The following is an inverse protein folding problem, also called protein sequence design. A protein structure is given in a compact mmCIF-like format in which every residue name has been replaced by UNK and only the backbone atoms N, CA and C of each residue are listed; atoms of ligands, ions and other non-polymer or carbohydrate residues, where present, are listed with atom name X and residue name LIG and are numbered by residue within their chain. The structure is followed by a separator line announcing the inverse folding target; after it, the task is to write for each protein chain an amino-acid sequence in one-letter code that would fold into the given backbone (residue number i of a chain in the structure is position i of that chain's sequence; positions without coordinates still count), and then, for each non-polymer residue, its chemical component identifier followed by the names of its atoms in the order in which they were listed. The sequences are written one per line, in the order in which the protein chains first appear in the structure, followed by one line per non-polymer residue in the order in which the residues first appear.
data_IF_388214019640
#
_entry.id   IF_388214019640
#
_cell.length_a   1.000
_cell.length_b   1.000
_cell.length_c   1.000
_cell.angle_alpha   90.00
_cell.angle_beta   90.00
_cell.angle_gamma   90.00
#
_symmetry.space_group_name_H-M   'P 1'
#
loop_
_entity.id
_entity.type
_entity.pdbx_description
1 polymer ?
#
# COMPACT_ATOMS: atom_id res chain seq x y z
N UNK A 1 -3.40 18.97 -45.91
CA UNK A 1 -2.95 20.45 -45.11
C UNK A 1 -2.87 20.54 -43.57
N UNK A 2 -2.50 20.91 -42.85
CA UNK A 2 -2.50 20.87 -41.51
C UNK A 2 -2.04 22.21 -41.31
N UNK A 3 -2.87 23.06 -41.23
CA UNK A 3 -2.42 24.74 -40.88
C UNK A 3 -1.25 24.89 -39.80
N UNK A 4 -0.05 24.85 -39.90
CA UNK A 4 1.16 25.69 -39.12
C UNK A 4 0.79 27.00 -38.74
N UNK A 5 0.99 27.37 -37.68
CA UNK A 5 0.23 28.35 -36.50
C UNK A 5 -1.15 28.63 -35.94
N UNK A 6 -1.33 27.87 -35.84
CA UNK A 6 -2.39 28.03 -33.95
C UNK A 6 -1.17 28.78 -33.40
N UNK A 7 -0.57 29.61 -33.49
CA UNK A 7 0.23 30.50 -32.33
C UNK A 7 -0.28 29.47 -30.91
N UNK A 8 0.88 28.76 -30.26
CA UNK A 8 -0.03 27.81 -29.45
C UNK A 8 -0.66 29.11 -27.89
N UNK A 9 -2.02 29.21 -28.12
CA UNK A 9 -2.78 30.41 -27.35
C UNK A 9 -2.64 30.09 -25.98
N UNK A 10 -2.08 29.11 -25.19
CA UNK A 10 -1.81 28.81 -23.82
C UNK A 10 -0.67 29.36 -23.55
N UNK A 11 0.30 29.28 -24.45
CA UNK A 11 1.99 30.04 -24.09
C UNK A 11 1.87 31.29 -23.72
N UNK A 12 1.02 32.40 -24.14
CA UNK A 12 0.81 33.71 -24.55
C UNK A 12 0.28 33.67 -23.18
N UNK A 13 -1.23 33.38 -22.70
CA UNK A 13 -1.47 33.40 -21.45
C UNK A 13 -0.76 32.82 -20.28
N UNK A 14 -0.05 31.98 -20.25
CA UNK A 14 0.64 31.34 -19.14
C UNK A 14 2.26 32.78 -18.88
N UNK A 15 2.69 33.63 -19.76
CA UNK A 15 3.82 34.05 -19.97
C UNK A 15 3.06 35.65 -19.43
N UNK A 16 1.75 35.96 -19.67
CA UNK A 16 1.18 37.38 -19.37
C UNK A 16 0.23 37.35 -18.32
N UNK A 17 -0.33 36.05 -17.72
CA UNK A 17 -1.40 35.66 -16.44
C UNK A 17 -0.48 36.45 -15.28
N UNK A 18 0.95 36.31 -14.85
CA UNK A 18 1.19 36.83 -13.65
C UNK A 18 1.43 38.95 -13.82
N UNK A 19 1.63 38.88 -15.03
CA UNK A 19 1.73 40.66 -15.42
C UNK A 19 0.47 40.93 -14.99
N UNK A 20 -0.68 40.09 -15.61
CA UNK A 20 -2.26 40.84 -15.35
C UNK A 20 -2.67 40.72 -14.04
N UNK A 21 -2.03 39.52 -13.13
CA UNK A 21 -2.84 39.51 -11.96
C UNK A 21 -1.87 40.57 -11.06
N UNK A 22 -0.89 41.03 -11.71
CA UNK A 22 -0.58 42.23 -10.62
C UNK A 22 -1.13 43.64 -10.75
N UNK A 23 -0.95 44.05 -11.93
CA UNK A 23 -2.14 45.07 -12.90
C UNK A 23 -3.56 45.18 -11.94
N UNK A 24 -4.26 43.97 -11.91
CA UNK A 24 -5.68 43.42 -11.06
C UNK A 24 -5.56 43.97 -9.44
N UNK A 25 -4.28 43.30 -9.38
CA UNK A 25 -4.09 43.37 -7.14
C UNK A 25 -3.61 44.76 -7.53
N UNK A 26 -3.43 45.31 -7.70
CA UNK A 26 -2.65 47.22 -7.70
C UNK A 26 -3.37 47.71 -8.23
N UNK A 27 -5.03 47.00 -8.97
CA UNK A 27 -5.96 47.77 -9.23
C UNK A 27 -7.29 47.40 -9.49
N UNK A 28 -8.04 47.00 -7.98
CA UNK A 28 -8.76 46.50 -8.01
C UNK A 28 -10.11 46.68 -8.76
N UNK A 29 -10.29 47.66 -9.32
CA UNK A 29 -11.47 48.02 -10.15
C UNK A 29 -11.60 47.82 -11.27
N UNK A 30 -10.27 47.24 -11.96
CA UNK A 30 -9.86 46.72 -13.17
C UNK A 30 -10.16 45.50 -13.57
N UNK A 31 -10.60 44.35 -12.14
CA UNK A 31 -10.99 42.74 -12.30
C UNK A 31 -11.85 42.90 -13.11
N UNK A 32 -13.41 43.44 -12.75
CA UNK A 32 -14.16 42.76 -13.87
C UNK A 32 -13.65 43.03 -15.50
N UNK A 33 -13.28 43.82 -16.15
CA UNK A 33 -12.20 44.01 -17.34
C UNK A 33 -11.80 42.96 -17.68
N UNK A 34 -10.99 42.28 -16.97
CA UNK A 34 -10.31 41.25 -17.46
C UNK A 34 -10.84 39.67 -16.91
N UNK A 35 -12.26 39.61 -16.46
CA UNK A 35 -12.95 38.54 -16.35
C UNK A 35 -12.32 37.67 -17.16
N UNK A 36 -13.13 38.07 -18.58
CA UNK A 36 -12.63 37.25 -19.43
C UNK A 36 -11.32 36.50 -19.83
N UNK A 37 -10.29 37.29 -19.79
CA UNK A 37 -8.56 36.99 -19.81
C UNK A 37 -8.43 35.79 -19.03
N UNK A 38 -9.08 36.22 -18.02
CA UNK A 38 -8.36 35.14 -17.17
C UNK A 38 -9.62 34.12 -16.99
N UNK A 39 -10.46 34.09 -18.08
CA UNK A 39 -11.33 33.06 -17.64
C UNK A 39 -10.78 31.84 -19.20
N UNK A 40 -10.46 32.55 -19.70
CA UNK A 40 -9.80 31.86 -21.20
C UNK A 40 -8.51 31.53 -20.92
N UNK A 41 -7.54 32.18 -20.31
CA UNK A 41 -6.10 31.71 -19.45
C UNK A 41 -6.50 30.51 -18.71
N UNK A 42 -7.76 30.24 -18.15
CA UNK A 42 -7.93 28.99 -17.31
C UNK A 42 -8.08 28.05 -18.58
N UNK A 43 -9.01 28.44 -19.13
CA UNK A 43 -9.81 27.06 -20.32
C UNK A 43 -8.18 26.71 -21.26
N UNK A 44 -7.45 27.16 -21.84
CA UNK A 44 -6.48 27.35 -22.55
C UNK A 44 -5.25 26.62 -22.01
N UNK A 45 -4.90 27.20 -20.62
CA UNK A 45 -4.01 26.64 -20.11
C UNK A 45 -3.98 24.91 -19.45
N UNK A 46 -5.32 25.03 -19.32
CA UNK A 46 -5.64 23.65 -18.15
C UNK A 46 -5.75 22.15 -19.20
N UNK A 47 -6.04 22.71 -20.83
CA UNK A 47 -6.57 21.67 -21.92
C UNK A 47 -4.73 21.09 -22.54
N UNK A 48 -3.93 22.30 -22.57
CA UNK A 48 -3.05 21.73 -22.94
C UNK A 48 -1.40 21.16 -21.87
N UNK A 49 -1.83 21.73 -20.56
CA UNK A 49 -0.84 21.32 -19.54
C UNK A 49 -1.13 20.23 -18.82
N UNK A 50 0.32 19.31 -18.26
CA UNK A 50 0.37 17.89 -17.72
C UNK A 50 -0.43 18.42 -16.15
N UNK A 51 -0.08 19.69 -16.14
CA UNK A 51 0.11 20.08 -14.62
C UNK A 51 -0.61 21.59 -14.41
N UNK A 52 -0.67 21.90 -13.09
CA UNK A 52 -1.13 23.04 -13.14
C UNK A 52 0.40 24.30 -12.80
N UNK A 53 0.84 24.97 -13.61
CA UNK A 53 1.63 25.92 -13.37
C UNK A 53 1.46 26.97 -12.20
N UNK A 54 2.55 27.80 -11.80
CA UNK A 54 1.86 28.91 -11.51
C UNK A 54 1.06 29.93 -12.28
N UNK A 55 1.28 30.26 -13.30
CA UNK A 55 0.48 31.07 -13.74
C UNK A 55 -1.16 30.32 -13.96
N UNK A 56 -1.47 29.39 -13.88
CA UNK A 56 -2.57 28.20 -13.97
C UNK A 56 -3.12 29.26 -12.20
N UNK A 57 -2.26 28.98 -11.75
CA UNK A 57 -2.66 28.85 -10.11
C UNK A 57 -3.18 30.34 -10.42
N UNK A 58 -2.09 31.11 -10.65
CA UNK A 58 -3.05 33.07 -10.76
C UNK A 58 -3.92 33.07 -11.56
N UNK A 59 -4.13 32.31 -12.36
CA UNK A 59 -5.19 33.15 -13.37
C UNK A 59 -6.86 32.29 -12.43
N UNK A 60 -6.58 31.05 -11.86
CA UNK A 60 -7.50 30.20 -11.14
C UNK A 60 -7.88 30.82 -9.76
N UNK A 61 -7.04 31.94 -9.40
CA UNK A 61 -7.57 32.98 -8.54
C UNK A 61 -8.16 34.05 -8.39
N UNK A 62 -8.05 34.45 -9.70
CA UNK A 62 -8.68 35.93 -10.43
C UNK A 62 -10.23 35.46 -10.95
N UNK A 63 -10.48 34.14 -11.21
CA UNK A 63 -11.86 33.62 -12.07
C UNK A 63 -12.90 33.46 -10.69
N UNK A 64 -14.11 33.92 -11.15
CA UNK A 64 -15.36 33.50 -10.61
C UNK A 64 -15.92 32.14 -10.20
N UNK A 65 -15.90 31.76 -9.30
CA UNK A 65 -16.67 30.62 -8.63
C UNK A 65 -17.56 29.99 -9.77
N UNK A 66 -18.24 30.63 -9.75
CA UNK A 66 -19.90 29.92 -10.81
C UNK A 66 -18.96 29.85 -12.23
N UNK A 67 -17.85 30.72 -12.82
CA UNK A 67 -17.10 30.33 -13.77
C UNK A 67 -16.51 29.02 -13.37
N UNK A 68 -16.06 28.78 -12.71
CA UNK A 68 -15.24 27.29 -12.07
C UNK A 68 -16.48 25.95 -11.90
N UNK A 69 -17.32 26.87 -11.19
CA UNK A 69 -18.36 25.18 -11.15
C UNK A 69 -18.71 25.10 -12.39
N UNK A 70 -19.13 25.60 -13.57
CA UNK A 70 -19.53 25.76 -14.70
C UNK A 70 -18.57 25.24 -15.84
N UNK A 71 -17.75 25.31 -15.73
CA UNK A 71 -16.46 24.82 -16.51
C UNK A 71 -15.97 23.22 -15.82
N UNK A 72 -15.39 23.40 -14.31
CA UNK A 72 -14.73 21.96 -13.81
C UNK A 72 -16.21 20.92 -13.38
N UNK A 73 -16.57 20.43 -14.06
CA UNK A 73 -17.53 19.44 -14.29
C UNK A 73 -17.32 17.91 -14.07
N UNK A 74 -18.09 16.95 -13.93
CA UNK A 74 -17.37 15.81 -13.92
C UNK A 74 -16.73 15.40 -14.86
N UNK A 75 -17.41 15.21 -16.24
CA UNK A 75 -17.21 15.60 -18.17
C UNK A 75 -15.43 15.57 -17.98
N UNK A 76 -15.24 16.68 -17.53
CA UNK A 76 -14.20 17.77 -17.77
C UNK A 76 -12.87 16.61 -17.38
N UNK A 77 -13.50 16.40 -15.50
CA UNK A 77 -12.27 15.53 -15.52
C UNK A 77 -12.12 14.22 -15.61
N UNK A 78 -13.25 13.47 -16.32
CA UNK A 78 -12.66 12.33 -17.28
C UNK A 78 -11.84 12.82 -18.73
N UNK A 79 -12.26 14.08 -19.35
CA UNK A 79 -11.49 14.26 -20.29
C UNK A 79 -10.15 14.26 -20.04
N UNK A 80 -9.68 15.39 -18.72
CA UNK A 80 -8.35 16.27 -18.10
C UNK A 80 -7.66 14.44 -17.95
N UNK A 81 -8.43 13.58 -16.95
CA UNK A 81 -7.61 12.22 -16.59
C UNK A 81 -7.63 11.16 -17.58
N UNK A 82 -7.71 11.34 -18.92
CA UNK A 82 -7.53 10.48 -20.09
C UNK A 82 -6.56 9.93 -20.15
N UNK A 83 -5.42 10.66 -20.47
CA UNK A 83 -4.17 10.17 -20.71
C UNK A 83 -3.38 10.47 -19.34
N UNK A 84 -3.08 11.08 -18.50
CA UNK A 84 -2.95 10.89 -16.85
C UNK A 84 -3.65 11.77 -15.89
N UNK A 85 -3.48 11.12 -14.50
CA UNK A 85 -4.39 11.71 -13.88
C UNK A 85 -4.02 12.90 -12.63
N UNK A 86 -2.73 13.43 -13.14
CA UNK A 86 -2.04 14.15 -12.65
C UNK A 86 -2.32 15.62 -12.76
N UNK A 87 -2.82 16.32 -13.81
CA UNK A 87 -3.64 17.04 -14.09
C UNK A 87 -5.13 17.85 -12.78
N UNK A 88 -5.61 16.15 -12.70
CA UNK A 88 -6.70 16.44 -11.80
C UNK A 88 -5.99 16.63 -10.57
N UNK A 89 -5.22 15.82 -10.22
CA UNK A 89 -4.81 15.97 -8.64
C UNK A 89 -3.91 17.03 -8.52
N UNK A 90 -3.12 18.03 -9.40
CA UNK A 90 -2.92 19.41 -9.69
C UNK A 90 -3.68 20.56 -9.01
N UNK A 91 -4.70 20.04 -9.60
CA UNK A 91 -6.33 20.61 -9.89
C UNK A 91 -6.38 21.02 -8.19
N UNK A 92 -6.75 20.28 -7.70
CA UNK A 92 -7.24 19.66 -6.89
C UNK A 92 -6.44 20.55 -5.25
N UNK A 93 -5.05 20.06 -5.50
CA UNK A 93 -4.08 20.69 -4.71
C UNK A 93 -4.13 21.89 -4.79
N UNK A 94 -4.32 22.72 -5.93
CA UNK A 94 -4.55 24.31 -6.18
C UNK A 94 -5.71 24.79 -5.73
N UNK A 95 -6.68 24.07 -5.85
CA UNK A 95 -8.18 24.90 -5.59
C UNK A 95 -8.17 24.82 -3.86
N UNK A 96 -7.51 23.64 -3.47
CA UNK A 96 -7.63 23.72 -1.71
C UNK A 96 -7.05 24.61 -0.99
N UNK A 97 -5.31 24.17 -1.50
CA UNK A 97 -4.49 24.92 -0.76
C UNK A 97 -4.02 26.38 -1.13
N UNK A 98 -4.50 27.12 -2.31
CA UNK A 98 -4.39 27.95 -2.54
C UNK A 98 -5.99 28.93 -3.11
N UNK A 99 -6.69 28.37 -3.70
CA UNK A 99 -7.71 29.19 -3.90
C UNK A 99 -8.71 29.53 -2.85
N UNK A 100 -9.09 27.93 -2.20
CA UNK A 100 -9.87 27.84 -1.03
C UNK A 100 -9.88 29.11 0.12
N UNK A 101 -8.84 29.12 0.59
CA UNK A 101 -8.15 29.90 2.03
C UNK A 101 -8.79 31.64 1.54
N UNK A 102 -8.64 32.13 0.07
CA UNK A 102 -9.18 33.07 -0.04
C UNK A 102 -10.18 33.85 -0.41
N UNK A 103 -11.53 32.94 -0.53
CA UNK A 103 -12.51 32.76 -0.26
C UNK A 103 -12.40 33.54 1.43
N UNK A 104 -13.69 34.64 0.97
CA UNK A 104 -14.10 35.08 2.53
C UNK A 104 -15.75 34.67 2.49
N UNK A 105 -16.67 34.63 0.85
CA UNK A 105 -18.01 33.93 0.90
C UNK A 105 -18.03 32.42 1.33
N UNK A 106 -19.23 32.22 2.01
CA UNK A 106 -19.24 30.54 2.47
C UNK A 106 -19.92 30.00 0.91
N UNK A 107 -20.68 30.99 0.19
CA UNK A 107 -21.30 29.77 -1.12
C UNK A 107 -20.17 29.70 -1.81
N UNK A 108 -19.60 30.60 -1.86
CA UNK A 108 -18.18 30.36 -2.98
C UNK A 108 -17.23 29.30 -2.26
N UNK A 109 -16.59 29.01 -0.93
CA UNK A 109 -16.35 28.07 -0.40
C UNK A 109 -16.65 26.76 -0.56
N UNK A 110 -18.25 26.51 -0.47
CA UNK A 110 -18.63 25.52 -0.78
C UNK A 110 -18.76 25.16 -2.23
N UNK A 111 -18.53 25.86 -2.92
CA UNK A 111 -18.77 25.48 -4.72
C UNK A 111 -17.28 24.73 -4.78
N UNK A 112 -16.62 25.72 -4.19
CA UNK A 112 -14.98 25.17 -4.26
C UNK A 112 -14.79 23.87 -3.91
N UNK A 113 -15.36 23.43 -2.62
CA UNK A 113 -15.20 22.11 -2.04
C UNK A 113 -15.69 21.41 -2.64
N UNK A 114 -16.72 21.63 -3.48
CA UNK A 114 -17.36 20.31 -4.06
C UNK A 114 -16.85 20.39 -5.51
N UNK A 115 -16.14 21.58 -6.40
CA UNK A 115 -15.31 21.00 -7.19
C UNK A 115 -14.06 19.99 -6.70
N UNK A 116 -13.29 20.09 -5.70
CA UNK A 116 -12.45 19.18 -5.01
C UNK A 116 -12.82 17.84 -4.72
N UNK A 117 -13.88 17.52 -4.32
CA UNK A 117 -14.87 16.44 -3.89
C UNK A 117 -14.84 15.81 -4.86
N UNK A 118 -15.27 16.55 -6.53
CA UNK A 118 -15.54 16.02 -7.73
C UNK A 118 -14.18 15.34 -8.11
N UNK A 119 -13.24 16.22 -8.02
CA UNK A 119 -11.18 15.84 -7.99
C UNK A 119 -11.01 14.52 -7.68
N UNK A 120 -11.06 14.50 -6.45
CA UNK A 120 -11.10 13.51 -5.44
C UNK A 120 -11.84 12.09 -6.04
N UNK A 121 -12.56 12.00 -6.07
CA UNK A 121 -13.84 11.10 -6.84
C UNK A 121 -13.05 10.26 -8.17
N UNK A 122 -12.62 11.78 -9.29
CA UNK A 122 -12.36 11.02 -10.47
C UNK A 122 -10.80 10.06 -9.98
N UNK A 123 -10.13 10.63 -9.47
CA UNK A 123 -8.91 9.78 -8.52
C UNK A 123 -9.03 8.84 -8.15
N UNK A 124 -10.35 8.93 -7.37
CA UNK A 124 -10.67 7.36 -6.76
C UNK A 124 -11.04 6.09 -7.88
N UNK A 125 -11.61 6.76 -9.19
CA UNK A 125 -12.29 6.19 -9.83
C UNK A 125 -10.92 5.79 -10.95
N UNK A 126 -9.91 6.90 -11.51
CA UNK A 126 -8.91 6.16 -12.07
C UNK A 126 -7.72 5.11 -11.54
N UNK A 127 -8.26 5.22 -10.24
CA UNK A 127 -7.11 4.02 -8.95
C UNK A 127 -7.89 2.93 -8.77
N UNK A 128 -9.83 2.79 -9.12
CA UNK A 128 -10.59 1.61 -9.10
C UNK A 128 -10.43 0.82 -10.69
N UNK A 129 -10.92 1.54 -11.60
CA UNK A 129 -10.34 1.26 -13.11
C UNK A 129 -9.42 1.13 -13.33
N UNK A 130 -8.61 0.23 -13.39
CA UNK A 130 -6.93 -0.37 -13.89
C UNK A 130 -7.70 0.08 -15.73
N UNK A 131 -6.84 1.20 -16.29
CA UNK A 131 -6.56 1.24 -17.88
C UNK A 131 -6.16 -0.13 -18.45
N UNK A 132 -6.94 -1.02 -19.19
CA UNK A 132 -6.58 -2.09 -19.74
C UNK A 132 -5.45 -2.28 -20.46
N UNK A 133 -3.70 -1.97 -20.26
CA UNK A 133 -2.73 -1.88 -21.13
C UNK A 133 -2.22 -2.66 -20.97
N UNK A 134 -2.39 -3.95 -21.57
CA UNK A 134 -1.40 -5.09 -21.37
C UNK A 134 0.37 -4.93 -20.85
N UNK A 135 0.66 -3.74 -21.33
CA UNK A 135 1.75 -3.12 -21.16
C UNK A 135 2.27 -2.14 -19.90
N UNK A 136 0.88 -1.88 -19.00
CA UNK A 136 1.14 -1.18 -17.83
C UNK A 136 1.22 -2.29 -16.43
N UNK A 137 2.04 -3.44 -16.44
CA UNK A 137 2.21 -3.85 -15.07
C UNK A 137 3.59 -2.97 -14.01
N UNK A 138 3.67 -2.11 -14.53
CA UNK A 138 4.42 -1.01 -13.42
C UNK A 138 3.94 -0.38 -12.39
N UNK A 139 3.91 -0.27 -11.45
CA UNK A 139 2.98 0.77 -10.51
C UNK A 139 1.41 1.07 -10.90
N UNK A 140 0.28 -0.03 -10.08
CA UNK A 140 -0.87 -0.09 -10.13
C UNK A 140 -0.29 1.38 -8.63
N UNK A 141 -1.35 2.80 -8.74
CA UNK A 141 -0.72 3.59 -7.85
C UNK A 141 -1.17 3.30 -6.59
N UNK A 142 -0.13 2.98 -5.55
CA UNK A 142 -0.69 2.35 -4.54
C UNK A 142 -1.65 2.83 -3.43
N UNK A 143 -2.25 2.76 -2.86
CA UNK A 143 -3.38 3.06 -1.94
C UNK A 143 -2.44 4.44 -1.03
N UNK A 144 -1.74 4.07 -0.63
CA UNK A 144 -0.72 4.84 0.02
C UNK A 144 -0.59 6.58 -1.28
N UNK A 145 -0.65 6.19 -2.23
CA UNK A 145 -0.32 7.65 -3.02
C UNK A 145 -1.79 7.98 -3.04
N UNK A 146 -2.51 7.21 -2.75
CA UNK A 146 -4.29 8.02 -3.10
C UNK A 146 -4.45 8.41 -1.19
N UNK A 147 -4.20 7.71 -0.90
CA UNK A 147 -4.18 8.46 0.62
C UNK A 147 -3.57 9.82 0.94
N UNK A 148 -2.20 10.00 0.40
CA UNK A 148 -0.94 11.12 0.40
C UNK A 148 -1.60 12.29 -0.40
N UNK A 149 -2.31 11.46 -1.55
CA UNK A 149 -3.11 13.03 -2.10
C UNK A 149 -4.11 13.30 -1.36
N UNK A 150 -5.27 12.60 -0.83
CA UNK A 150 -6.60 13.11 -0.15
C UNK A 150 -5.95 13.97 1.22
N UNK A 151 -4.99 13.47 2.24
CA UNK A 151 -4.38 14.25 2.74
C UNK A 151 -3.81 15.75 2.29
N UNK A 152 -3.40 15.70 1.10
CA UNK A 152 -2.23 16.92 0.73
C UNK A 152 -3.62 17.78 0.93
N UNK A 153 -5.10 17.16 0.19
CA UNK A 153 -6.21 18.00 -0.43
C UNK A 153 -7.20 17.84 0.89
N UNK A 154 -6.53 17.50 2.29
CA UNK A 154 -7.63 18.23 3.46
C UNK A 154 -8.66 17.53 3.15
N UNK A 155 -9.51 16.15 2.63
CA UNK A 155 -10.09 15.25 2.52
C UNK A 155 -9.66 13.84 3.53
N UNK A 156 -8.64 13.81 3.82
CA UNK A 156 -7.92 12.10 4.21
C UNK A 156 -8.66 11.52 5.23
N UNK A 157 -9.49 12.01 6.16
CA UNK A 157 -10.50 11.89 7.00
C UNK A 157 -12.00 11.50 6.37
N UNK A 158 -12.37 11.96 4.68
CA UNK A 158 -13.35 11.25 4.31
C UNK A 158 -12.99 10.01 3.43
N UNK A 159 -12.03 9.47 3.39
CA UNK A 159 -11.63 8.36 2.46
C UNK A 159 -11.80 7.38 3.29
N UNK A 160 -12.53 7.12 4.63
CA UNK A 160 -12.50 5.41 5.15
C UNK A 160 -13.69 4.52 4.26
N UNK A 161 -14.29 5.11 2.86
CA UNK A 161 -15.09 4.31 1.95
C UNK A 161 -13.82 3.69 1.57
N UNK A 162 -12.72 4.27 1.19
CA UNK A 162 -12.00 3.83 0.33
C UNK A 162 -11.43 2.58 0.96
N UNK A 163 -10.45 2.90 2.25
CA UNK A 163 -10.07 1.70 3.15
C UNK A 163 -11.33 0.56 3.71
N UNK A 164 -12.40 0.87 3.54
CA UNK A 164 -13.59 0.03 3.51
C UNK A 164 -13.60 -1.15 2.32
N UNK A 165 -13.45 -0.64 1.79
CA UNK A 165 -13.86 -1.09 -0.15
C UNK A 165 -12.49 -1.93 -0.42
N UNK A 166 -11.49 -1.88 0.42
CA UNK A 166 -10.05 -2.56 0.17
C UNK A 166 -10.71 -3.98 1.21
N UNK A 167 -11.47 -3.69 2.35
CA UNK A 167 -11.28 -4.75 2.84
C UNK A 167 -12.96 -5.90 2.53
N UNK A 168 -13.56 -4.99 1.92
CA UNK A 168 -14.91 -5.77 1.57
C UNK A 168 -14.32 -6.36 -0.07
N UNK A 169 -13.65 -6.38 -0.74
CA UNK A 169 -13.66 -6.67 -2.20
C UNK A 169 -13.68 -8.45 -2.12
N UNK A 170 -14.94 -9.44 -3.16
CA UNK A 170 -15.67 -10.36 -2.54
C UNK A 170 -14.04 -11.40 -3.00
N UNK A 171 -13.47 -11.61 -3.61
CA UNK A 171 -12.23 -12.70 -3.98
C UNK A 171 -10.91 -11.83 -3.10
N UNK A 172 -10.75 -12.24 -1.73
CA UNK A 172 -9.60 -11.74 -0.82
C UNK A 172 -9.14 -13.26 -0.82
N UNK A 173 -8.57 -13.81 -1.87
CA UNK A 173 -7.52 -14.60 -1.60
C UNK A 173 -6.19 -14.48 -1.26
N UNK A 174 -5.47 -15.42 -0.61
CA UNK A 174 -3.99 -15.01 -0.19
C UNK A 174 -3.15 -14.14 -0.71
N UNK A 175 -3.14 -14.04 -1.71
CA UNK A 175 -1.98 -13.42 -2.70
C UNK A 175 -2.29 -11.82 -2.51
N UNK A 176 -3.86 -11.53 -2.51
CA UNK A 176 -4.45 -10.06 -2.26
C UNK A 176 -4.01 -9.88 -0.77
N UNK A 177 -4.71 -10.68 0.19
CA UNK A 177 -4.17 -10.05 1.66
C UNK A 177 -2.76 -9.54 1.75
N UNK A 178 -1.95 -10.49 1.40
CA UNK A 178 -0.48 -10.55 1.13
C UNK A 178 0.77 -9.35 0.57
N UNK A 179 -0.18 -9.66 -0.47
CA UNK A 179 0.59 -8.15 -1.13
C UNK A 179 0.18 -6.76 -1.06
N UNK A 180 -1.09 -6.53 -0.77
CA UNK A 180 -1.97 -5.49 -1.03
C UNK A 180 -2.35 -5.28 0.16
N UNK A 181 -2.81 -6.28 1.42
CA UNK A 181 -2.88 -5.64 2.46
C UNK A 181 -2.76 -5.09 3.87
N UNK A 182 -1.24 -6.46 3.90
CA UNK A 182 -0.64 -6.71 4.87
C UNK A 182 0.71 -5.26 4.74
N UNK A 183 1.00 -5.18 3.57
CA UNK A 183 2.06 -3.61 3.34
C UNK A 183 1.42 -2.47 3.35
N UNK A 184 0.10 -2.04 3.22
CA UNK A 184 -1.01 -1.14 4.03
C UNK A 184 -0.66 -1.01 5.24
N UNK A 185 -0.87 -2.15 6.05
CA UNK A 185 -0.92 -1.83 7.70
C UNK A 185 0.67 -1.60 7.72
N UNK A 186 1.70 -2.24 7.34
CA UNK A 186 2.78 -1.47 7.81
C UNK A 186 3.47 -0.37 7.59
N UNK A 187 2.81 -0.01 6.42
CA UNK A 187 3.06 1.23 5.32
C UNK A 187 2.82 2.74 5.96
N UNK A 188 1.57 2.11 6.96
CA UNK A 188 0.71 2.90 7.18
C UNK A 188 1.17 4.14 8.28
N UNK A 189 2.22 3.85 9.43
CA UNK A 189 3.05 4.33 10.12
C UNK A 189 3.94 5.43 9.67
N UNK A 190 5.01 5.17 8.89
CA UNK A 190 5.97 6.52 8.03
C UNK A 190 4.98 7.88 8.05
N UNK A 191 3.49 7.18 7.58
CA UNK A 191 2.86 8.19 6.86
C UNK A 191 1.67 9.15 8.03
N UNK A 192 1.19 8.77 8.57
CA UNK A 192 0.60 9.35 10.32
C UNK A 192 1.15 10.78 10.46
N UNK A 193 2.60 10.72 10.95
CA UNK A 193 3.43 12.17 10.89
C UNK A 193 2.90 12.94 9.97
N UNK A 194 3.02 13.06 8.56
CA UNK A 194 3.14 13.83 7.81
C UNK A 194 1.43 13.99 8.00
N UNK A 195 0.51 13.38 7.84
CA UNK A 195 -0.85 13.82 7.51
C UNK A 195 -1.54 14.38 8.78
N UNK A 196 -0.27 14.87 9.87
CA UNK A 196 -0.89 14.88 11.53
C UNK A 196 -1.92 14.62 12.09
N UNK A 197 -2.18 12.79 11.72
CA UNK A 197 -3.09 11.92 12.37
C UNK A 197 -2.71 10.69 13.34
N UNK A 198 -3.30 9.81 13.47
CA UNK A 198 -2.38 8.61 14.42
C UNK A 198 -3.18 7.50 13.58
N UNK A 199 -2.64 5.96 14.05
CA UNK A 199 -2.74 4.99 13.82
C UNK A 199 -4.19 4.50 14.78
N UNK A 200 -4.26 4.67 15.61
CA UNK A 200 -5.64 4.82 16.25
C UNK A 200 -7.06 5.75 16.15
N UNK A 201 -7.05 6.45 14.86
CA UNK A 201 -7.90 7.09 14.29
C UNK A 201 -8.94 6.06 13.70
N UNK A 202 -10.42 6.32 14.04
CA UNK A 202 -11.40 5.20 13.85
C UNK A 202 -11.00 4.76 12.08
N UNK A 203 -11.02 5.40 11.29
CA UNK A 203 -10.83 4.72 10.01
C UNK A 203 -9.69 4.01 9.62
N UNK A 204 -8.61 3.93 10.65
CA UNK A 204 -7.36 3.56 10.35
C UNK A 204 -7.52 2.13 11.37
N UNK A 205 -8.00 2.45 12.70
CA UNK A 205 -8.10 1.44 13.37
C UNK A 205 -8.95 0.79 12.82
N UNK A 206 -10.27 0.77 12.20
CA UNK A 206 -10.94 -0.65 11.15
C UNK A 206 -10.42 -1.01 10.36
N UNK A 207 -9.80 -0.40 9.94
CA UNK A 207 -9.14 -1.05 8.44
C UNK A 207 -7.85 -1.65 9.49
N UNK A 208 -6.89 -1.55 9.93
CA UNK A 208 -6.04 -2.29 10.53
C UNK A 208 -6.74 -3.85 11.54
N UNK A 209 -7.95 -3.52 11.93
CA UNK A 209 -8.18 -4.26 12.78
C UNK A 209 -8.86 -5.42 11.97
N UNK A 210 -9.23 -5.32 10.99
CA UNK A 210 -10.11 -6.18 9.63
C UNK A 210 -9.08 -6.97 9.07
N UNK A 211 -8.01 -5.97 9.20
CA UNK A 211 -6.63 -6.46 8.08
C UNK A 211 -6.16 -7.62 8.88
N UNK A 212 -5.50 -7.56 10.14
CA UNK A 212 -5.16 -8.30 11.03
C UNK A 212 -6.07 -9.64 11.07
N UNK A 213 -7.77 -9.46 11.56
CA UNK A 213 -8.40 -10.60 11.81
C UNK A 213 -8.35 -11.37 10.32
N UNK A 214 -8.50 -10.78 9.26
CA UNK A 214 -8.14 -11.73 8.27
C UNK A 214 -7.18 -12.52 8.15
N UNK A 215 -5.69 -11.44 8.41
CA UNK A 215 -4.23 -12.32 8.37
C UNK A 215 -4.72 -13.54 9.53
N UNK A 216 -5.18 -13.42 10.82
CA UNK A 216 -4.81 -14.40 11.30
C UNK A 216 -6.19 -15.33 10.93
N UNK A 217 -7.15 -15.00 10.83
CA UNK A 217 -8.39 -16.47 10.20
C UNK A 217 -7.47 -17.25 9.29
N UNK A 218 -7.12 -16.66 7.95
CA UNK A 218 -6.82 -17.50 6.31
C UNK A 218 -5.55 -17.11 6.10
N UNK A 219 -3.97 -16.57 6.77
CA UNK A 219 -2.83 -16.95 6.29
C UNK A 219 -2.21 -17.41 7.87
N UNK A 220 -2.77 -17.23 8.80
CA UNK A 220 -1.88 -17.76 9.84
C UNK A 220 -2.29 -19.46 9.96
N UNK A 221 -0.68 -20.10 9.50
CA UNK A 221 -1.44 -21.83 9.41
C UNK A 221 -1.46 -22.33 10.57
N UNK A 222 -1.87 -23.38 10.56
CA UNK A 222 -2.27 -24.24 12.33
C UNK A 222 -0.74 -24.37 12.93
N UNK A 223 -0.26 -24.45 14.05
CA UNK A 223 0.99 -23.97 14.44
C UNK A 223 1.39 -25.58 14.36
N UNK A 224 2.10 -25.70 14.10
CA UNK A 224 3.84 -26.50 14.25
C UNK A 224 3.24 -27.65 15.58
N UNK A 225 2.52 -28.50 15.97
CA UNK A 225 3.12 -29.66 16.82
C UNK A 225 4.46 -29.97 17.44
N UNK A 226 5.23 -30.20 16.23
CA UNK A 226 6.81 -30.50 16.62
C UNK A 226 7.73 -29.25 15.83
N UNK A 227 8.41 -28.80 16.98
CA UNK A 227 9.52 -27.95 16.45
C UNK A 227 10.27 -28.71 15.69
N UNK A 228 11.36 -27.57 15.43
CA UNK A 228 12.46 -27.75 14.41
C UNK A 228 13.61 -28.57 15.59
N UNK A 229 14.18 -29.50 15.09
CA UNK A 229 15.45 -30.11 16.21
C UNK A 229 16.10 -29.59 16.49
N UNK A 230 16.89 -29.04 17.49
CA UNK A 230 18.37 -28.03 17.85
C UNK A 230 19.44 -28.80 16.80
N UNK A 231 19.70 -30.03 16.95
CA UNK A 231 20.68 -30.56 15.79
C UNK A 231 20.66 -29.58 14.06
N UNK A 232 19.56 -29.79 13.89
CA UNK A 232 19.35 -29.22 12.23
C UNK A 232 19.65 -27.73 12.53
N UNK A 233 18.98 -27.07 13.70
CA UNK A 233 19.43 -25.50 13.66
C UNK A 233 20.82 -25.05 14.24
N UNK A 234 21.63 -26.25 14.73
CA UNK A 234 23.42 -26.14 15.03
C UNK A 234 23.97 -26.23 13.55
N UNK A 235 23.53 -27.16 12.27
CA UNK A 235 23.81 -27.12 11.32
C UNK A 235 25.26 -26.48 10.73
N UNK A 236 26.15 -26.91 10.69
CA UNK A 236 27.47 -26.36 9.58
C UNK A 236 28.28 -26.05 10.88
N UNK A 237 29.90 -25.97 9.61
CA UNK A 237 31.08 -25.34 10.58
C UNK A 237 30.88 -24.26 11.28
N UNK A 238 30.13 -23.00 11.48
CA UNK A 238 29.88 -21.38 12.03
C UNK A 238 29.87 -20.82 11.08
N UNK A 239 29.90 -19.50 11.02
CA UNK A 239 29.82 -18.81 10.29
C UNK A 239 30.37 -18.37 8.85
N UNK A 240 31.65 -18.72 8.51
CA UNK A 240 32.44 -18.45 7.94
C UNK A 240 31.73 -19.79 6.34
N UNK A 241 31.41 -20.09 6.40
CA UNK A 241 30.66 -21.32 5.66
C UNK A 241 29.95 -21.03 4.79
N UNK A 242 29.15 -20.08 3.55
CA UNK A 242 28.03 -19.81 2.97
C UNK A 242 27.24 -21.18 2.68
N UNK A 243 27.67 -22.29 2.59
CA UNK A 243 27.02 -23.19 1.91
C UNK A 243 26.01 -23.65 3.25
N UNK A 244 27.06 -23.45 4.44
CA UNK A 244 26.72 -23.82 5.49
C UNK A 244 25.49 -23.10 5.84
N UNK A 245 26.03 -21.95 6.22
CA UNK A 245 24.77 -20.94 6.64
C UNK A 245 23.55 -20.85 5.59
N UNK A 246 23.68 -20.80 4.72
CA UNK A 246 22.27 -21.36 3.54
C UNK A 246 21.34 -22.72 4.41
N UNK A 247 22.09 -23.51 4.08
CA UNK A 247 21.42 -24.69 4.88
C UNK A 247 20.57 -24.42 5.94
N UNK A 248 21.38 -24.10 6.93
CA UNK A 248 20.65 -23.72 7.93
C UNK A 248 19.72 -22.58 7.90
N UNK A 249 19.50 -21.94 7.00
CA UNK A 249 18.76 -21.08 6.95
C UNK A 249 17.00 -21.83 6.28
N UNK A 250 17.67 -22.87 5.23
CA UNK A 250 16.83 -23.75 4.48
C UNK A 250 15.73 -24.88 5.63
N UNK A 251 16.60 -25.04 6.85
CA UNK A 251 15.55 -25.72 7.79
C UNK A 251 15.09 -25.27 8.22
N UNK A 252 14.69 -23.81 8.26
CA UNK A 252 13.88 -22.49 8.71
C UNK A 252 13.03 -22.29 7.89
N UNK A 253 13.43 -22.26 6.71
CA UNK A 253 12.43 -21.40 5.81
C UNK A 253 11.29 -22.12 5.22
N UNK A 254 10.18 -21.49 4.86
CA UNK A 254 9.26 -22.72 3.92
C UNK A 254 9.23 -23.25 2.49
N UNK A 255 10.18 -23.59 2.12
CA UNK A 255 10.99 -24.29 1.17
C UNK A 255 11.03 -25.49 1.09
N UNK A 256 10.62 -26.59 0.40
CA UNK A 256 10.75 -27.96 0.13
C UNK A 256 12.25 -28.41 -0.03
N UNK A 257 12.99 -27.81 -0.86
CA UNK A 257 14.45 -28.56 -1.07
C UNK A 257 15.03 -27.20 -1.26
N UNK A 258 16.41 -27.38 -1.31
CA UNK A 258 17.58 -26.91 -1.43
C UNK A 258 18.61 -27.81 -2.47
N UNK A 259 19.80 -27.17 -2.79
CA UNK A 259 19.95 -27.72 -3.88
C UNK A 259 21.82 -26.63 -4.28
N UNK A 260 22.62 -27.71 -4.09
CA UNK A 260 24.15 -27.05 -4.08
C UNK A 260 24.69 -27.50 -5.20
N UNK A 261 24.92 -26.53 -6.70
CA UNK A 261 25.38 -27.20 -7.28
C UNK A 261 26.95 -27.15 -7.71
N UNK A 262 28.12 -27.68 -7.28
CA UNK A 262 29.25 -26.95 -6.55
C UNK A 262 29.85 -28.24 -7.46
N UNK A 263 31.37 -28.14 -7.33
CA UNK A 263 32.32 -29.33 -7.08
C UNK A 263 32.37 -30.42 -6.34
N UNK A 264 32.76 -31.54 -6.04
CA UNK A 264 32.81 -32.85 -4.84
C UNK A 264 32.77 -32.33 -3.94
N UNK A 265 34.30 -31.78 -3.83
CA UNK A 265 34.25 -31.15 -2.03
C UNK A 265 33.15 -30.52 -1.42
N UNK A 266 32.82 -29.77 -2.03
CA UNK A 266 31.63 -29.01 -1.21
C UNK A 266 30.84 -29.20 -1.16
N UNK A 267 29.89 -30.90 -2.04
CA UNK A 267 28.76 -31.05 -1.62
C UNK A 267 29.07 -32.56 -0.79
N UNK A 268 30.68 -32.96 -0.68
CA UNK A 268 30.91 -33.97 0.10
C UNK A 268 30.81 -33.54 1.63
N UNK A 269 31.46 -31.95 1.77
CA UNK A 269 30.96 -31.42 2.95
C UNK A 269 29.75 -31.13 3.51
N UNK A 270 28.82 -30.89 2.66
CA UNK A 270 27.14 -30.54 2.79
C UNK A 270 26.80 -32.19 3.25
N UNK A 271 27.40 -33.27 3.19
CA UNK A 271 27.10 -34.63 3.11
C UNK A 271 27.39 -34.84 4.48
N UNK A 272 28.46 -34.75 4.82
CA UNK A 272 29.42 -35.15 6.13
C UNK A 272 28.26 -33.87 7.32
N UNK A 273 28.22 -32.91 6.81
CA UNK A 273 27.30 -31.93 8.00
C UNK A 273 25.85 -32.32 8.13
N UNK A 274 25.31 -32.69 7.29
CA UNK A 274 23.86 -33.09 6.88
C UNK A 274 23.78 -34.82 8.16
N UNK A 275 25.06 -35.50 7.78
CA UNK A 275 25.51 -36.85 8.90
C UNK A 275 25.42 -36.80 9.80
N UNK A 276 26.65 -35.59 10.01
CA UNK A 276 26.90 -35.17 11.95
C UNK A 276 25.59 -34.59 12.72
N UNK A 277 24.76 -33.99 11.67
CA UNK A 277 23.79 -33.68 12.82
C UNK A 277 22.22 -34.79 12.60
N UNK A 278 22.74 -35.82 12.19
CA UNK A 278 21.91 -37.33 12.11
C UNK A 278 20.32 -36.87 11.54
N UNK A 279 20.58 -35.89 10.28
CA UNK A 279 19.56 -35.38 9.57
C UNK A 279 18.13 -36.22 9.07
N UNK A 280 19.02 -37.63 8.82
CA UNK A 280 18.00 -38.48 8.67
C UNK A 280 17.46 -39.37 9.34
N UNK A 281 17.74 -38.92 10.87
CA UNK A 281 16.43 -39.29 11.92
C UNK A 281 15.62 -38.13 11.71
N UNK A 282 15.43 -37.21 11.51
CA UNK A 282 14.22 -35.96 11.26
C UNK A 282 13.63 -36.25 9.59
N UNK A 283 13.55 -37.36 8.68
CA UNK A 283 12.97 -37.55 7.79
C UNK A 283 13.45 -36.59 6.76
N UNK A 284 14.61 -36.10 6.84
CA UNK A 284 15.99 -34.84 6.07
C UNK A 284 15.97 -36.09 4.74
N UNK A 285 16.28 -35.84 3.57
CA UNK A 285 16.97 -36.82 2.45
C UNK A 285 17.58 -35.87 1.35
N UNK A 286 18.42 -36.40 1.13
CA UNK A 286 19.69 -36.09 0.60
C UNK A 286 20.22 -36.99 -1.03
N UNK A 287 20.44 -36.60 -1.77
CA UNK A 287 20.84 -36.84 -2.90
C UNK A 287 21.90 -36.36 -4.21
N UNK A 288 22.78 -36.92 -4.80
CA UNK A 288 23.59 -35.69 -5.62
C UNK A 288 23.01 -36.40 -7.37
N UNK A 289 22.53 -35.39 -8.05
CA UNK A 289 22.08 -35.80 -9.44
C UNK A 289 23.16 -35.57 -9.89
N UNK A 290 23.72 -36.86 -10.81
CA UNK A 290 24.95 -36.75 -11.70
C UNK A 290 24.62 -36.43 -12.93
N UNK A 291 23.37 -35.43 -13.39
CA UNK A 291 22.78 -35.41 -15.08
C UNK A 291 23.47 -33.98 -16.22
N UNK A 292 24.11 -33.31 -14.74
CA UNK A 292 25.24 -32.24 -15.63
C UNK A 292 26.11 -31.87 -14.65
N UNK A 293 27.22 -31.77 -15.53
CA UNK A 293 28.14 -31.35 -14.66
C UNK A 293 28.27 -29.07 -14.26
N UNK A 294 28.66 -28.92 -13.49
CA UNK A 294 28.84 -29.47 -11.84
C UNK A 294 27.83 -29.69 -11.19
N UNK A 295 27.74 -31.37 -10.71
CA UNK A 295 26.85 -32.02 -9.99
C UNK A 295 25.75 -31.56 -9.11
N UNK A 296 25.04 -31.95 -9.08
CA UNK A 296 23.87 -31.46 -7.86
C UNK A 296 23.39 -31.93 -6.64
N UNK A 297 23.63 -31.46 -5.92
CA UNK A 297 23.28 -32.27 -4.39
C UNK A 297 21.40 -31.47 -4.20
N UNK A 298 20.92 -32.61 -4.06
CA UNK A 298 19.42 -31.47 -3.80
C UNK A 298 18.93 -32.33 -2.20
N UNK A 299 18.72 -31.77 -1.57
CA UNK A 299 17.73 -31.81 -0.25
C UNK A 299 16.78 -31.58 -0.20
N UNK A 300 15.97 -32.73 0.77
CA UNK A 300 14.78 -32.46 0.74
C UNK A 300 14.52 -32.49 1.88
N UNK A 301 12.97 -31.74 2.96
CA UNK A 301 12.73 -32.01 4.38
C UNK A 301 11.22 -31.96 4.35
N UNK A 302 10.82 -32.99 5.09
CA UNK A 302 9.63 -33.19 5.47
C UNK A 302 8.28 -32.25 5.13
N UNK A 303 7.09 -32.60 4.95
CA UNK A 303 6.38 -31.17 4.83
C UNK A 303 6.01 -30.51 6.43
N UNK A 304 6.30 -31.57 7.28
CA UNK A 304 6.04 -31.00 8.74
C UNK A 304 7.63 -30.16 8.92
N UNK A 305 8.31 -29.72 8.36
CA UNK A 305 9.54 -29.01 8.55
C UNK A 305 8.53 -27.56 7.49
N UNK A 306 8.23 -27.91 6.45
CA UNK A 306 7.58 -27.03 5.50
C UNK A 306 7.04 -25.92 6.23
N UNK A 307 5.69 -26.97 6.53
CA UNK A 307 4.53 -26.11 7.21
C UNK A 307 5.23 -25.20 8.54
N UNK A 308 6.52 -25.80 9.30
CA UNK A 308 6.77 -25.14 10.24
C UNK A 308 7.90 -23.89 9.84
N UNK A 309 8.34 -23.67 9.09
CA UNK A 309 9.17 -22.46 7.56
C UNK A 309 7.45 -21.40 7.48
N UNK A 310 6.39 -22.11 6.82
CA UNK A 310 5.25 -21.15 6.51
C UNK A 310 4.96 -20.35 7.65
N UNK A 311 4.52 -21.76 8.91
CA UNK A 311 4.28 -20.75 10.09
C UNK A 311 5.18 -19.45 10.88
N UNK A 312 6.39 -19.73 10.89
CA UNK A 312 6.98 -18.90 11.67
C UNK A 312 7.50 -17.67 10.65
N UNK A 313 7.56 -17.81 9.28
CA UNK A 313 7.55 -16.75 7.80
C UNK A 313 5.73 -15.59 8.45
N UNK A 314 4.73 -16.34 8.61
CA UNK A 314 3.86 -15.91 9.15
C UNK A 314 3.57 -15.00 10.24
N UNK A 315 3.86 -15.45 11.17
CA UNK A 315 4.13 -15.60 12.59
C UNK A 315 4.83 -13.87 12.69
N UNK A 316 6.16 -14.08 11.89
CA UNK A 316 6.83 -12.78 11.46
C UNK A 316 6.36 -11.67 11.13
N UNK A 317 5.62 -11.66 10.30
CA UNK A 317 4.92 -11.22 9.09
C UNK A 317 3.38 -10.31 10.32
N UNK A 318 2.74 -10.96 10.89
CA UNK A 318 2.12 -10.59 11.58
C UNK A 318 2.66 -10.07 12.65
N UNK A 319 3.30 -10.23 13.77
CA UNK A 319 4.49 -9.67 14.68
C UNK A 319 4.91 -8.25 13.98
N UNK A 320 5.17 -8.08 12.84
CA UNK A 320 5.70 -6.78 12.15
C UNK A 320 4.30 -5.79 12.04
N UNK A 321 3.00 -6.62 11.57
CA UNK A 321 2.02 -5.54 11.93
C UNK A 321 1.25 -5.43 12.92
N UNK A 322 1.46 -5.90 13.74
CA UNK A 322 1.23 -6.02 15.57
C UNK A 322 2.23 -4.41 15.97
N UNK A 323 3.37 -4.71 15.74
CA UNK A 323 4.69 -3.62 15.89
C UNK A 323 4.81 -2.11 15.31
N UNK A 324 3.66 -2.63 13.81
CA UNK A 324 3.46 -1.59 13.10
C UNK A 324 2.30 -0.49 13.96
N UNK A 325 1.10 -0.94 14.65
CA UNK A 325 0.41 -0.32 15.25
C UNK A 325 0.47 0.47 16.32
N UNK A 326 2.51 0.28 16.95
CA UNK A 326 2.69 0.67 17.68
C UNK A 326 2.88 -0.29 19.35
N UNK A 327 2.49 0.72 20.67
CA UNK A 327 2.88 -0.61 21.62
C UNK A 327 1.98 -1.32 22.33
N UNK A 328 1.60 -2.17 23.01
CA UNK A 328 0.53 -3.01 23.63
C UNK A 328 -0.51 -2.26 23.77
N UNK A 329 -0.67 -1.18 24.12
CA UNK A 329 -1.29 -0.22 24.85
C UNK A 329 -2.56 0.08 23.64
N UNK A 330 -1.65 0.71 22.52
CA UNK A 330 -2.32 1.01 21.45
C UNK A 330 -2.99 -0.28 20.54
N UNK A 331 -2.13 -0.85 20.30
CA UNK A 331 -2.52 -2.64 20.20
C UNK A 331 -4.21 -2.65 20.45
N UNK A 332 -4.03 -2.78 22.05
CA UNK A 332 -5.11 -3.23 22.65
C UNK A 332 -6.57 -1.79 22.29
N UNK A 333 -5.92 -0.90 22.18
CA UNK A 333 -7.29 0.12 21.49
C UNK A 333 -7.33 -0.34 20.65
N UNK A 334 -6.88 -0.37 19.29
CA UNK A 334 -7.47 -0.58 17.61
C UNK A 334 -7.63 -1.20 17.63
N UNK A 335 -7.35 -2.94 18.15
CA UNK A 335 -7.94 -4.34 18.17
C UNK A 335 -9.37 -4.86 18.86
N UNK A 336 -9.32 -3.77 20.05
CA UNK A 336 -10.50 -3.62 20.90
C UNK A 336 -10.80 -5.46 20.98
N UNK A 337 -11.99 -5.30 21.41
CA UNK A 337 -12.33 -6.85 21.29
C UNK A 337 -12.43 -7.83 20.62
N UNK A 338 -11.41 -7.71 19.59
CA UNK A 338 -10.78 -9.05 18.98
C UNK A 338 -9.11 -8.68 18.93
N UNK A 339 -8.62 -7.69 19.90
CA UNK A 339 -7.43 -8.04 20.77
C UNK A 339 -7.12 -9.65 20.79
N UNK A 340 -7.64 -10.00 21.90
CA UNK A 340 -6.96 -11.46 22.28
C UNK A 340 -6.74 -12.70 21.62
N UNK A 341 -7.77 -12.45 20.51
CA UNK A 341 -8.23 -13.68 19.49
C UNK A 341 -7.06 -13.89 18.32
N UNK A 342 -6.36 -12.13 17.76
CA UNK A 342 -5.47 -11.83 16.62
C UNK A 342 -4.18 -12.12 17.41
N UNK A 343 -4.01 -12.14 18.72
CA UNK A 343 -3.11 -11.50 19.24
C UNK A 343 -2.10 -12.93 19.73
N UNK A 344 -3.40 -13.85 20.13
CA UNK A 344 -3.04 -15.24 20.69
C UNK A 344 -2.62 -15.97 19.84
N UNK A 345 -3.17 -15.61 18.26
CA UNK A 345 -3.03 -16.44 17.03
C UNK A 345 -1.46 -16.27 16.71
N UNK A 346 -1.25 -14.82 16.89
CA UNK A 346 -0.34 -14.01 16.24
C UNK A 346 1.45 -14.51 17.21
N UNK A 347 1.08 -14.14 18.20
CA UNK A 347 1.97 -14.19 19.66
C UNK A 347 2.41 -15.39 20.37
N UNK A 348 1.30 -16.70 20.34
CA UNK A 348 1.81 -17.84 20.72
C UNK A 348 2.19 -18.14 22.16
N UNK A 349 0.36 -17.25 22.45
CA UNK A 349 -0.35 -17.20 24.04
C UNK A 349 -1.01 -18.30 23.51
N UNK A 350 -0.77 -19.41 24.12
CA UNK A 350 -1.68 -20.57 24.11
C UNK A 350 -3.18 -20.89 23.99
N UNK A 351 -3.77 -21.35 23.43
CA UNK A 351 -4.97 -21.69 24.26
C UNK A 351 -4.73 -22.93 24.49
N UNK A 352 -4.82 -22.80 26.14
CA UNK A 352 -5.59 -23.77 27.19
C UNK A 352 -6.89 -23.99 26.92
N UNK A 353 -6.31 -25.42 25.79
CA UNK A 353 -7.88 -26.32 25.35
C UNK A 353 -7.90 -26.22 26.57
N UNK A 354 -9.36 -25.33 26.96
CA UNK A 354 -10.55 -25.75 28.33
C UNK A 354 -11.26 -27.18 27.26
N UNK A 355 -11.11 -28.62 27.52
CA UNK A 355 -11.51 -29.65 27.27
C UNK A 355 -12.96 -29.09 28.19
N UNK A 356 -13.94 -29.36 27.66
CA UNK A 356 -15.39 -29.64 28.41
C UNK A 356 -15.46 -30.91 29.18
N UNK A 357 -15.31 -30.66 30.48
CA UNK A 357 -15.27 -31.62 31.51
C UNK A 357 -16.66 -32.46 31.43
N UNK A 358 -16.59 -33.97 30.76
CA UNK A 358 -17.37 -34.46 30.79
C UNK A 358 -18.11 -34.75 32.48
N UNK A 359 -19.70 -34.14 32.59
CA UNK A 359 -20.28 -34.00 33.97
C UNK A 359 -20.78 -35.70 33.51
N UNK A 360 -20.68 -37.00 34.29
CA UNK A 360 -20.80 -38.08 34.78
C UNK A 360 -21.57 -37.34 35.98
N UNK A 361 -23.22 -37.95 35.97
CA UNK A 361 -24.12 -37.83 36.80
C UNK A 361 -24.02 -39.23 37.29
N UNK A 362 -23.61 -39.39 38.80
CA UNK A 362 -24.64 -40.08 39.66
C UNK A 362 -25.97 -40.54 39.69
N UNK A 363 -26.55 -41.43 40.01
CA UNK A 363 -27.60 -41.63 40.64
C UNK A 363 -28.49 -41.42 39.30
N UNK A 364 -29.92 -42.31 39.33
CA UNK A 364 -30.40 -43.09 40.36
C UNK A 364 -30.38 -44.95 39.57
#
# INVERSE_FOLDING_TARGET
MKSGKEQEAWKFYEALVPDMTKVVETNSDLRPLFKSFFENAVCEILDQRKDVSESMALALLQVSHEFLTLFLTRERFVILAKESIRPVKSLARCLHGRVLPTLSDAAAQDAISAIVALCIDQVVRDHREPKRSYYYSLSRPSVIDLLDFAYDVGVGDSLTDVLNKLIVKDDKDDEYIMDQLVPLVTGLPPRMETWKTYIAAPQFSAFCTETLKLFAQKLMPEKPAEQIPAQLLSFGCGRYCTDCTLMKEFFTASTPFHSVTAIAAVRTHAENQLTAVSASTYSVKWETSKYRRPYTLRIQKPESKVVHGKYKQRQNQGLQMLAALGNLTVQRQILGADFDSVYEVITEKSRKHIQPHSQICPGE
#
